data_IF_748306985202
#
_entry.id   IF_748306985202
#
_cell.length_a   1.000
_cell.length_b   1.000
_cell.length_c   1.000
_cell.angle_alpha   90.00
_cell.angle_beta   90.00
_cell.angle_gamma   90.00
#
_symmetry.space_group_name_H-M   'P 1'
#
loop_
_entity.id
_entity.type
_entity.pdbx_description
1 polymer ?
#
# COMPACT_ATOMS: atom_id res chain seq x y z
N UNK A 1 -27.27 30.67 -36.19
CA UNK A 1 -27.69 30.18 -34.56
C UNK A 1 -26.29 29.46 -34.32
N UNK A 2 -25.75 29.81 -33.74
CA UNK A 2 -24.21 29.00 -32.99
C UNK A 2 -24.75 28.41 -32.04
N UNK A 3 -24.95 27.20 -31.87
CA UNK A 3 -25.17 25.97 -30.70
C UNK A 3 -23.42 26.05 -30.09
N UNK A 4 -23.59 26.91 -28.65
CA UNK A 4 -22.00 26.40 -28.24
C UNK A 4 -22.54 25.39 -27.48
N UNK A 5 -21.54 24.15 -27.64
CA UNK A 5 -21.24 23.43 -27.22
C UNK A 5 -20.40 23.02 -25.60
N UNK A 6 -20.82 23.54 -24.64
CA UNK A 6 -20.11 24.27 -23.65
C UNK A 6 -20.24 22.82 -22.72
N UNK A 7 -19.26 22.39 -22.11
CA UNK A 7 -19.71 21.14 -20.77
C UNK A 7 -20.10 22.24 -19.99
N UNK A 8 -20.77 21.41 -19.06
CA UNK A 8 -21.43 22.53 -17.89
C UNK A 8 -19.93 22.95 -16.91
N UNK A 9 -19.87 24.05 -16.52
CA UNK A 9 -17.99 24.23 -15.83
C UNK A 9 -18.14 23.42 -14.72
N UNK A 10 -17.54 22.40 -14.56
CA UNK A 10 -17.84 21.07 -13.55
C UNK A 10 -17.57 21.90 -12.17
N UNK A 11 -18.47 21.78 -11.31
CA UNK A 11 -18.66 22.82 -9.89
C UNK A 11 -17.66 21.78 -9.15
N UNK A 12 -16.35 22.35 -8.83
CA UNK A 12 -15.46 21.88 -8.01
C UNK A 12 -15.57 21.85 -6.60
N UNK A 13 -15.96 20.79 -6.07
CA UNK A 13 -16.57 20.95 -4.34
C UNK A 13 -15.28 21.04 -3.92
N UNK A 14 -15.11 21.98 -2.99
CA UNK A 14 -13.37 21.95 -2.07
C UNK A 14 -13.40 21.01 -1.21
N UNK A 15 -12.23 19.70 -1.69
CA UNK A 15 -11.89 18.76 -0.71
C UNK A 15 -11.79 18.77 0.97
N UNK A 16 -12.79 18.70 1.79
CA UNK A 16 -13.02 18.96 3.42
C UNK A 16 -11.75 18.29 3.46
N UNK A 17 -10.96 19.13 4.59
CA UNK A 17 -9.46 19.15 4.99
C UNK A 17 -9.28 18.16 6.07
N UNK A 18 -10.42 18.56 7.04
CA UNK A 18 -10.37 17.26 8.23
C UNK A 18 -10.42 15.99 7.25
N UNK A 19 -11.41 15.18 6.33
CA UNK A 19 -11.51 14.31 5.46
C UNK A 19 -9.97 14.03 5.63
N UNK A 20 -9.47 15.01 4.58
CA UNK A 20 -7.80 14.66 4.20
C UNK A 20 -7.57 14.06 5.54
N UNK A 21 -7.22 14.49 6.32
CA UNK A 21 -6.34 14.46 7.21
C UNK A 21 -6.72 12.95 7.74
N UNK A 22 -7.92 12.52 7.70
CA UNK A 22 -8.40 11.12 8.75
C UNK A 22 -8.24 9.97 6.98
N UNK A 23 -8.49 10.09 6.07
CA UNK A 23 -7.23 9.39 4.89
C UNK A 23 -6.13 9.02 5.70
N UNK A 24 -5.25 10.66 5.68
CA UNK A 24 -3.88 9.91 5.82
C UNK A 24 -3.91 9.22 7.30
N UNK A 25 -4.60 9.65 8.48
CA UNK A 25 -4.51 8.95 9.64
C UNK A 25 -4.71 7.62 9.93
N UNK A 26 -5.62 6.84 8.77
CA UNK A 26 -6.12 5.84 8.01
C UNK A 26 -4.96 5.21 7.80
N UNK A 27 -4.69 5.65 5.84
CA UNK A 27 -3.50 4.79 5.91
C UNK A 27 -2.04 4.88 5.86
N UNK A 28 -1.69 5.06 7.38
CA UNK A 28 -0.60 5.10 7.90
C UNK A 28 -0.93 4.07 8.86
N UNK A 29 -1.62 3.84 9.50
CA UNK A 29 -2.30 2.87 10.15
C UNK A 29 -2.55 1.39 10.01
N UNK A 30 -3.09 1.61 8.56
CA UNK A 30 -3.38 0.52 7.29
C UNK A 30 -1.82 -0.10 6.96
N UNK A 31 -0.76 0.75 6.35
CA UNK A 31 0.89 0.56 6.88
C UNK A 31 1.56 0.41 7.28
N UNK A 32 1.37 0.82 8.63
CA UNK A 32 1.85 0.02 9.51
C UNK A 32 2.02 -1.17 10.02
N UNK A 33 0.02 -2.02 10.30
CA UNK A 33 -0.26 -3.03 10.33
C UNK A 33 0.09 -4.04 9.44
N UNK A 34 0.03 -3.33 7.87
CA UNK A 34 0.40 -4.55 7.14
C UNK A 34 1.94 -4.80 6.66
N UNK A 35 2.56 -3.80 6.73
CA UNK A 35 4.21 -4.08 7.30
C UNK A 35 4.50 -5.03 8.26
N UNK A 36 3.75 -4.70 9.44
CA UNK A 36 3.74 -5.31 10.97
C UNK A 36 3.75 -7.10 9.61
N UNK A 37 2.57 -7.69 9.60
CA UNK A 37 2.23 -8.75 9.17
C UNK A 37 2.95 -9.28 7.93
N UNK A 38 3.42 -8.33 7.16
CA UNK A 38 4.96 -8.92 5.79
C UNK A 38 5.96 -9.10 6.67
N UNK A 39 6.00 -8.24 7.66
CA UNK A 39 7.59 -8.87 8.44
C UNK A 39 7.40 -10.11 9.16
N UNK A 40 6.20 -10.54 9.86
CA UNK A 40 5.97 -11.74 10.90
C UNK A 40 5.76 -12.92 9.23
N UNK A 41 5.35 -12.40 8.16
CA UNK A 41 5.09 -13.75 7.57
C UNK A 41 6.52 -14.36 6.61
N UNK A 42 7.11 -13.13 6.34
CA UNK A 42 8.66 -13.18 5.50
C UNK A 42 9.69 -13.97 6.16
N UNK A 43 9.35 -13.46 7.63
CA UNK A 43 10.28 -14.47 8.81
C UNK A 43 10.00 -15.72 8.99
N UNK A 44 8.69 -15.91 9.08
CA UNK A 44 7.65 -17.44 9.18
C UNK A 44 8.34 -18.55 7.65
N UNK A 45 8.13 -17.64 6.63
CA UNK A 45 8.13 -18.35 5.41
C UNK A 45 9.97 -18.17 5.21
N UNK A 46 10.78 -17.70 5.65
CA UNK A 46 12.10 -18.10 6.42
C UNK A 46 12.87 -18.91 6.53
N UNK A 47 12.16 -18.84 7.79
CA UNK A 47 12.34 -19.82 9.08
C UNK A 47 12.12 -21.51 8.38
N UNK A 48 11.12 -21.81 7.59
CA UNK A 48 10.55 -22.70 7.11
C UNK A 48 11.52 -23.01 5.91
N UNK A 49 11.53 -22.44 5.43
CA UNK A 49 12.60 -23.20 4.10
C UNK A 49 14.13 -23.04 4.79
N UNK A 50 14.61 -22.64 5.91
CA UNK A 50 15.51 -23.34 6.55
C UNK A 50 15.73 -24.51 7.19
N UNK A 51 14.16 -24.68 7.90
CA UNK A 51 14.08 -26.31 8.47
C UNK A 51 13.87 -27.17 7.01
N UNK A 52 13.72 -26.93 6.24
CA UNK A 52 13.80 -27.53 4.81
C UNK A 52 15.25 -28.24 4.20
N UNK A 53 15.99 -27.45 4.92
CA UNK A 53 17.47 -27.32 4.38
C UNK A 53 17.53 -26.44 3.03
N UNK A 54 17.19 -25.39 2.94
CA UNK A 54 17.27 -24.10 2.03
C UNK A 54 18.19 -23.49 1.99
N UNK A 55 19.33 -23.43 1.26
CA UNK A 55 20.55 -22.27 1.53
C UNK A 55 20.41 -21.09 1.73
N UNK A 56 20.95 -20.57 3.19
CA UNK A 56 20.30 -19.09 3.44
C UNK A 56 20.81 -18.09 2.50
N UNK A 57 21.78 -18.01 0.81
CA UNK A 57 21.86 -17.62 0.20
C UNK A 57 20.86 -17.26 -0.94
N UNK A 58 20.00 -18.47 -0.99
CA UNK A 58 19.13 -18.52 -1.80
C UNK A 58 17.95 -17.72 -1.39
N UNK A 59 17.64 -18.06 0.02
CA UNK A 59 16.20 -17.02 0.73
C UNK A 59 16.80 -15.53 0.90
N UNK A 60 17.85 -15.11 1.03
CA UNK A 60 18.35 -13.85 0.64
C UNK A 60 18.07 -13.25 -0.99
N UNK A 61 18.37 -14.24 -1.62
CA UNK A 61 18.23 -13.80 -3.21
C UNK A 61 16.48 -13.89 -3.95
N UNK A 62 15.82 -14.98 -2.99
CA UNK A 62 14.34 -14.99 -3.13
C UNK A 62 13.48 -13.57 -2.69
N UNK A 63 13.81 -12.78 -1.52
CA UNK A 63 13.32 -12.02 -0.61
C UNK A 63 13.62 -10.65 -1.15
N UNK A 64 14.55 -10.57 -2.31
CA UNK A 64 15.34 -9.03 -2.40
C UNK A 64 16.09 -9.09 -1.66
N UNK A 65 16.50 -9.54 -0.56
CA UNK A 65 17.70 -8.33 0.19
C UNK A 65 19.15 -8.51 0.30
#
# INVERSE_FOLDING_TARGET
MSITYGRPAQETVPFPRELAVLIVKKACRMAEKFENECIDTMQRDARRALQRGTDPAVIVRQLGL
#
